data_IF_971567525269
#
_entry.id   IF_971567525269
#
_cell.length_a   1.000
_cell.length_b   1.000
_cell.length_c   1.000
_cell.angle_alpha   90.00
_cell.angle_beta   90.00
_cell.angle_gamma   90.00
#
_symmetry.space_group_name_H-M   'P 1'
#
loop_
_entity.id
_entity.type
_entity.pdbx_description
1 polymer ?
#
# COMPACT_ATOMS: atom_id res chain seq x y z
N UNK A 1 -41.06 -33.90 -62.03
CA UNK A 1 -42.32 -34.83 -62.36
C UNK A 1 -43.02 -35.01 -61.37
N UNK A 2 -44.05 -35.18 -60.86
CA UNK A 2 -44.49 -35.83 -60.14
C UNK A 2 -44.74 -34.98 -58.22
N UNK A 3 -45.25 -34.58 -57.53
CA UNK A 3 -46.64 -34.73 -57.12
C UNK A 3 -46.93 -35.66 -55.79
N UNK A 4 -47.16 -35.13 -55.18
CA UNK A 4 -48.46 -35.31 -54.01
C UNK A 4 -48.06 -34.43 -52.84
N UNK A 5 -49.12 -33.67 -52.57
CA UNK A 5 -50.24 -33.21 -52.02
C UNK A 5 -50.66 -33.58 -50.78
N UNK A 6 -51.52 -32.85 -49.98
CA UNK A 6 -52.05 -32.96 -48.86
C UNK A 6 -51.76 -33.88 -47.24
N UNK A 7 -52.36 -33.32 -46.17
CA UNK A 7 -53.40 -32.29 -45.84
C UNK A 7 -53.54 -32.38 -44.56
N UNK A 8 -53.98 -30.85 -43.91
CA UNK A 8 -54.18 -30.15 -43.02
C UNK A 8 -54.47 -31.21 -41.36
N UNK A 9 -53.98 -30.45 -40.20
CA UNK A 9 -54.94 -30.43 -39.04
C UNK A 9 -54.52 -29.20 -38.04
N UNK A 10 -55.40 -28.10 -38.29
CA UNK A 10 -55.70 -27.06 -37.02
C UNK A 10 -57.09 -27.21 -36.76
N UNK A 11 -56.57 -27.22 -35.42
CA UNK A 11 -57.93 -26.49 -34.71
C UNK A 11 -57.39 -26.39 -33.22
N UNK A 12 -57.66 -25.21 -32.26
CA UNK A 12 -58.48 -24.20 -32.00
C UNK A 12 -58.54 -24.79 -30.34
N UNK A 13 -59.00 -24.14 -29.75
CA UNK A 13 -59.85 -23.93 -28.58
C UNK A 13 -58.85 -23.53 -27.41
N UNK A 14 -58.88 -21.94 -26.16
CA UNK A 14 -59.94 -21.54 -25.95
C UNK A 14 -59.20 -20.08 -25.45
N UNK A 15 -59.76 -19.11 -25.06
CA UNK A 15 -60.07 -18.29 -24.33
C UNK A 15 -60.44 -18.24 -23.16
N UNK A 16 -60.16 -18.18 -21.74
CA UNK A 16 -61.35 -16.76 -21.09
C UNK A 16 -60.73 -17.23 -19.95
N UNK A 17 -60.46 -16.07 -19.36
CA UNK A 17 -60.86 -15.76 -17.76
C UNK A 17 -60.14 -14.66 -17.55
N UNK A 18 -61.14 -13.74 -16.72
CA UNK A 18 -60.08 -12.54 -16.17
C UNK A 18 -59.66 -12.78 -14.47
N UNK A 19 -59.14 -12.34 -13.71
CA UNK A 19 -58.75 -12.12 -12.43
C UNK A 19 -57.53 -10.73 -12.35
N UNK A 20 -58.07 -9.90 -11.71
CA UNK A 20 -57.12 -8.94 -11.51
C UNK A 20 -57.05 -9.16 -9.98
N UNK A 21 -55.62 -9.35 -9.51
CA UNK A 21 -55.36 -9.35 -8.03
C UNK A 21 -54.21 -8.35 -7.91
N UNK A 22 -54.12 -7.50 -7.53
CA UNK A 22 -52.90 -6.44 -7.36
C UNK A 22 -52.37 -6.82 -6.67
N UNK A 23 -51.28 -7.64 -6.75
CA UNK A 23 -49.58 -7.81 -5.60
C UNK A 23 -49.32 -6.00 -6.15
N UNK A 24 -49.46 -5.03 -4.94
CA UNK A 24 -48.96 -4.19 -4.60
C UNK A 24 -47.47 -4.94 -3.66
N UNK A 25 -46.63 -5.09 -4.64
CA UNK A 25 -44.99 -5.49 -3.97
C UNK A 25 -44.42 -4.02 -3.78
N UNK A 26 -44.29 -3.72 -2.54
CA UNK A 26 -43.92 -2.80 -1.55
C UNK A 26 -41.85 -2.48 -2.18
N UNK A 27 -42.21 -1.87 -3.30
CA UNK A 27 -41.07 -1.26 -4.26
C UNK A 27 -40.19 -0.24 -2.92
N UNK A 28 -39.86 -0.81 -1.39
CA UNK A 28 -39.59 0.06 -0.79
C UNK A 28 -38.00 -0.27 0.04
N UNK A 29 -37.27 -1.49 -0.56
CA UNK A 29 -35.89 -1.99 -0.45
C UNK A 29 -35.01 -1.93 -1.37
N UNK A 30 -34.82 -1.25 -2.63
CA UNK A 30 -34.12 -1.66 -3.99
C UNK A 30 -33.33 -0.48 -3.93
N UNK A 31 -33.89 0.64 -3.98
CA UNK A 31 -33.22 2.15 -3.93
C UNK A 31 -32.20 2.40 -2.90
N UNK A 32 -32.14 2.04 -1.40
CA UNK A 32 -31.21 2.23 -0.72
C UNK A 32 -29.96 0.83 -0.61
N UNK A 33 -30.60 -0.08 -1.39
CA UNK A 33 -28.83 -0.96 -1.45
C UNK A 33 -28.53 -0.53 -2.69
N UNK A 34 -28.94 -0.43 -3.51
CA UNK A 34 -27.96 -0.04 -4.96
C UNK A 34 -26.80 1.45 -4.35
N UNK A 35 -27.03 2.32 -3.80
CA UNK A 35 -25.61 2.75 -3.07
C UNK A 35 -24.68 1.71 -2.44
N UNK A 36 -25.01 1.51 -1.54
CA UNK A 36 -24.35 0.41 -0.73
C UNK A 36 -23.45 -0.91 -1.20
N UNK A 37 -24.79 -1.60 -2.36
CA UNK A 37 -23.71 -2.42 -3.44
C UNK A 37 -22.56 -1.47 -4.11
N UNK A 38 -22.59 -0.59 -4.61
CA UNK A 38 -21.49 0.07 -5.11
C UNK A 38 -20.60 0.21 -4.15
N UNK A 39 -20.81 0.84 -3.27
CA UNK A 39 -19.71 1.24 -2.11
C UNK A 39 -19.04 -0.42 -2.06
N UNK A 40 -19.70 -1.27 -1.66
CA UNK A 40 -18.93 -2.94 -1.66
C UNK A 40 -18.05 -3.28 -3.11
N UNK A 41 -18.31 -2.46 -4.56
CA UNK A 41 -18.17 -2.99 -5.26
C UNK A 41 -16.54 -2.23 -5.77
N UNK A 42 -16.47 -0.44 -5.39
CA UNK A 42 -15.56 0.05 -4.72
C UNK A 42 -14.51 -0.73 -3.84
N UNK A 43 -14.82 -0.52 -2.36
CA UNK A 43 -14.14 -1.24 -1.68
C UNK A 43 -13.07 -2.68 -2.08
N UNK A 44 -14.10 -3.86 -2.86
CA UNK A 44 -13.29 -4.72 -3.36
C UNK A 44 -12.54 -4.40 -4.65
N UNK A 45 -13.29 -3.63 -5.07
CA UNK A 45 -12.03 -2.98 -6.72
C UNK A 45 -10.46 -2.66 -5.87
N UNK A 46 -10.63 -1.60 -4.91
CA UNK A 46 -9.96 -1.01 -4.01
C UNK A 46 -8.95 -2.23 -3.01
N UNK A 47 -9.64 -3.08 -3.12
CA UNK A 47 -8.64 -4.12 -2.21
C UNK A 47 -8.51 -5.06 -3.59
N UNK A 48 -8.93 -5.62 -4.09
CA UNK A 48 -7.91 -6.06 -5.31
C UNK A 48 -6.94 -5.32 -6.01
N UNK A 49 -6.79 -4.16 -6.27
CA UNK A 49 -5.50 -3.14 -6.87
C UNK A 49 -4.96 -3.27 -5.51
N UNK A 50 -4.68 -3.40 -4.38
CA UNK A 50 -3.95 -3.33 -3.29
C UNK A 50 -3.08 -4.37 -3.61
N UNK A 51 -3.74 -5.71 -3.24
CA UNK A 51 -3.21 -6.82 -3.84
C UNK A 51 -2.27 -7.34 -4.43
N UNK A 52 -3.08 -6.09 -5.64
CA UNK A 52 -1.65 -6.30 -6.92
C UNK A 52 -0.79 -5.07 -6.70
N UNK A 53 -0.80 -4.90 -5.34
CA UNK A 53 0.38 -3.23 -5.77
C UNK A 53 0.19 -1.96 -6.91
N UNK A 54 -1.46 -1.97 -7.29
CA UNK A 54 -1.45 -1.57 -8.49
C UNK A 54 -2.05 0.23 -7.94
N UNK A 55 -1.94 1.34 -8.63
CA UNK A 55 -2.45 2.31 -8.11
C UNK A 55 -3.65 2.52 -8.77
N UNK A 56 -4.62 3.30 -8.02
CA UNK A 56 -5.95 3.36 -8.39
C UNK A 56 -6.03 4.40 -9.20
N UNK A 57 -6.94 4.92 -10.37
CA UNK A 57 -7.31 5.95 -11.10
C UNK A 57 -8.66 6.02 -10.44
N UNK A 58 -8.91 7.47 -10.93
CA UNK A 58 -10.36 8.00 -10.86
C UNK A 58 -11.25 7.31 -11.56
N UNK A 59 -10.61 7.21 -12.70
CA UNK A 59 -11.03 6.13 -13.93
C UNK A 59 -11.67 4.77 -13.85
N UNK A 60 -10.85 4.36 -13.05
CA UNK A 60 -10.99 3.03 -12.35
C UNK A 60 -12.32 3.18 -11.78
N UNK A 61 -12.18 3.85 -10.70
CA UNK A 61 -13.65 3.70 -9.87
C UNK A 61 -14.95 4.47 -10.68
N UNK A 62 -14.75 5.09 -11.61
CA UNK A 62 -15.50 6.52 -12.51
C UNK A 62 -16.30 5.35 -13.67
N UNK A 63 -15.57 4.31 -13.75
CA UNK A 63 -16.39 2.61 -15.18
C UNK A 63 -17.31 1.82 -13.90
N UNK A 64 -16.89 2.11 -12.48
CA UNK A 64 -18.17 1.32 -12.01
C UNK A 64 -19.15 1.82 -12.01
N UNK A 65 -19.47 3.44 -11.95
CA UNK A 65 -21.04 3.58 -11.51
C UNK A 65 -21.36 3.88 -13.00
N UNK A 66 -20.80 4.30 -14.21
CA UNK A 66 -21.09 4.50 -15.80
C UNK A 66 -22.76 4.15 -15.59
N UNK A 67 -23.01 5.51 -16.30
CA UNK A 67 -24.93 5.37 -16.04
C UNK A 67 -25.96 5.84 -15.19
N UNK A 68 -24.80 6.13 -13.73
CA UNK A 68 -25.55 6.60 -12.54
C UNK A 68 -25.26 7.43 -11.92
N UNK A 69 -26.60 8.42 -11.55
CA UNK A 69 -26.39 9.50 -11.14
C UNK A 69 -25.50 10.08 -9.77
N UNK A 70 -24.62 9.56 -9.25
CA UNK A 70 -23.68 9.12 -8.29
C UNK A 70 -22.59 9.99 -7.96
N UNK A 71 -22.15 10.88 -7.27
CA UNK A 71 -21.12 11.74 -7.28
C UNK A 71 -19.86 11.14 -6.96
N UNK A 72 -18.98 10.94 -7.20
CA UNK A 72 -17.91 10.01 -7.10
C UNK A 72 -17.55 10.38 -5.39
N UNK A 73 -17.13 11.46 -5.01
CA UNK A 73 -16.54 11.89 -3.59
C UNK A 73 -17.87 11.36 -2.89
N UNK A 74 -18.71 11.17 -2.73
CA UNK A 74 -19.97 10.21 -1.47
C UNK A 74 -19.61 9.05 -1.41
N UNK A 75 -19.56 8.12 -3.07
CA UNK A 75 -19.09 6.63 -2.86
C UNK A 75 -17.72 6.93 -2.62
N UNK A 76 -16.66 7.27 -2.51
CA UNK A 76 -15.38 7.41 -2.11
C UNK A 76 -15.52 7.57 -0.81
N UNK A 77 -15.65 8.47 -0.14
CA UNK A 77 -16.35 9.02 1.74
C UNK A 77 -16.49 7.73 2.08
N UNK A 78 -17.94 7.52 1.45
CA UNK A 78 -18.51 5.89 2.16
C UNK A 78 -17.57 4.68 2.12
N UNK A 79 -16.68 4.86 0.74
CA UNK A 79 -15.79 3.27 0.52
C UNK A 79 -14.10 3.38 1.74
N UNK A 80 -14.38 4.94 2.00
CA UNK A 80 -13.03 5.63 2.87
C UNK A 80 -13.22 4.90 4.49
N UNK A 81 -14.53 5.43 4.61
CA UNK A 81 -15.06 4.65 6.33
C UNK A 81 -15.05 2.92 6.51
N UNK A 82 -15.66 2.82 5.29
CA UNK A 82 -15.71 1.31 5.08
C UNK A 82 -13.88 0.50 5.52
N UNK A 83 -13.36 1.47 4.83
CA UNK A 83 -12.17 0.48 4.70
C UNK A 83 -11.48 1.06 6.13
N UNK A 84 -11.44 1.58 6.78
CA UNK A 84 -10.85 2.07 8.09
C UNK A 84 -11.37 0.85 9.10
N UNK A 85 -12.70 1.38 9.30
CA UNK A 85 -13.71 0.49 10.10
C UNK A 85 -13.31 -0.61 10.06
N UNK A 86 -13.64 -1.48 8.93
CA UNK A 86 -13.75 -2.97 8.91
C UNK A 86 -12.36 -3.64 8.18
N UNK A 87 -11.44 -2.98 7.73
CA UNK A 87 -9.90 -3.26 7.19
C UNK A 87 -8.79 -2.51 8.05
N UNK A 88 -8.73 -1.64 8.55
CA UNK A 88 -8.05 -1.10 9.01
C UNK A 88 -6.84 -0.32 7.87
N UNK A 89 -7.37 -0.14 6.59
CA UNK A 89 -6.68 0.40 5.68
C UNK A 89 -7.55 2.32 5.50
N UNK A 90 -6.26 3.21 4.90
CA UNK A 90 -6.51 4.26 4.72
C UNK A 90 -6.07 4.46 2.75
N UNK A 91 -7.16 5.62 2.68
CA UNK A 91 -7.17 5.98 1.37
C UNK A 91 -5.89 7.17 0.94
N UNK A 92 -4.26 7.12 0.65
CA UNK A 92 -3.52 8.20 0.63
C UNK A 92 -3.87 7.89 -0.88
N UNK A 93 -3.51 9.88 -0.61
CA UNK A 93 -3.66 10.17 -1.78
C UNK A 93 -1.90 10.70 -2.34
N UNK A 94 -1.66 10.12 -3.93
CA UNK A 94 -0.63 10.21 -4.14
C UNK A 94 -0.14 11.47 -4.55
N UNK A 95 0.94 12.07 -4.03
CA UNK A 95 1.51 14.06 -4.95
C UNK A 95 1.55 13.46 -6.83
N UNK A 96 0.88 14.52 -6.86
CA UNK A 96 0.70 14.31 -8.73
C UNK A 96 2.53 14.23 -9.36
N UNK A 97 2.69 13.32 -10.41
CA UNK A 97 3.78 13.20 -11.01
C UNK A 97 3.89 14.25 -11.55
N UNK A 98 5.22 15.17 -10.79
CA UNK A 98 5.88 16.43 -11.64
C UNK A 98 6.45 16.07 -13.15
N UNK A 99 5.64 16.22 -14.34
CA UNK A 99 6.06 16.63 -15.30
C UNK A 99 6.55 17.95 -15.54
N UNK A 100 7.36 18.05 -16.06
CA UNK A 100 8.69 18.91 -16.05
C UNK A 100 7.68 20.45 -16.39
N UNK A 101 8.77 21.87 -16.13
CA UNK A 101 7.66 23.22 -16.07
C UNK A 101 6.98 23.16 -17.79
N UNK A 102 5.75 22.85 -17.65
CA UNK A 102 5.10 22.96 -19.01
C UNK A 102 3.64 22.67 -19.32
N UNK A 103 3.71 21.16 -18.47
CA UNK A 103 2.14 20.54 -18.45
C UNK A 103 1.07 20.99 -17.31
N UNK A 104 0.32 21.92 -18.13
CA UNK A 104 -0.92 22.47 -17.05
C UNK A 104 -1.95 21.06 -17.00
N UNK A 105 -1.54 19.80 -16.37
CA UNK A 105 -2.53 18.75 -15.93
C UNK A 105 -2.47 18.68 -14.56
N UNK A 106 -4.01 20.11 -13.91
CA UNK A 106 -4.20 19.68 -12.86
C UNK A 106 -5.35 18.79 -12.82
N UNK A 107 -5.22 17.42 -12.21
CA UNK A 107 -6.97 17.38 -12.03
C UNK A 107 -6.71 15.32 -12.04
N UNK A 108 -5.68 14.33 -11.73
CA UNK A 108 -6.05 13.44 -11.80
C UNK A 108 -5.16 12.44 -10.34
N UNK A 109 -5.77 13.22 -9.41
CA UNK A 109 -5.28 12.32 -8.35
C UNK A 109 -5.23 10.87 -8.27
N UNK A 110 -4.13 10.40 -7.96
CA UNK A 110 -3.96 8.99 -7.60
C UNK A 110 -3.71 8.33 -6.54
N UNK A 111 -4.13 7.39 -6.09
CA UNK A 111 -4.90 6.72 -4.65
C UNK A 111 -3.77 5.80 -4.39
N UNK A 112 -3.32 5.81 -3.20
CA UNK A 112 -3.07 4.17 -2.52
C UNK A 112 -3.37 3.96 -1.63
N UNK A 113 -3.52 3.06 -1.47
CA UNK A 113 -4.06 1.80 0.33
C UNK A 113 -2.84 2.05 1.18
N UNK A 114 -2.92 3.13 2.20
CA UNK A 114 -1.92 2.97 3.21
C UNK A 114 -2.32 1.93 4.59
N UNK A 115 -1.73 1.18 5.35
CA UNK A 115 -1.56 0.37 6.32
C UNK A 115 -1.74 1.84 7.52
N UNK A 116 -3.03 1.92 8.42
CA UNK A 116 -3.15 2.47 9.56
C UNK A 116 -3.43 1.83 10.65
N UNK A 117 -2.25 1.02 11.10
CA UNK A 117 -2.11 0.88 12.37
C UNK A 117 -1.84 1.96 12.94
N UNK A 118 -2.00 2.58 14.05
CA UNK A 118 -1.12 3.08 15.42
C UNK A 118 -0.30 2.44 15.41
N UNK A 119 1.16 3.16 15.59
CA UNK A 119 2.26 2.60 16.41
C UNK A 119 2.27 1.49 16.73
N UNK A 120 1.32 1.61 18.29
CA UNK A 120 1.39 1.19 19.22
C UNK A 120 0.19 -0.07 19.13
N UNK A 121 -0.53 -0.30 18.14
CA UNK A 121 -1.40 -1.04 17.46
C UNK A 121 -0.44 -2.36 16.79
N UNK A 122 0.28 -1.52 16.05
CA UNK A 122 1.24 -2.69 15.15
C UNK A 122 2.33 -3.54 16.19
N UNK A 123 2.72 -2.47 17.40
CA UNK A 123 3.66 -3.50 18.03
C UNK A 123 3.00 -4.23 18.82
N UNK A 124 1.87 -4.35 19.47
CA UNK A 124 1.09 -5.10 20.07
C UNK A 124 0.77 -5.86 18.93
N UNK A 125 0.51 -5.97 17.87
CA UNK A 125 0.06 -7.32 16.99
C UNK A 125 1.34 -7.43 16.20
N UNK A 126 2.58 -6.96 16.53
CA UNK A 126 4.07 -7.44 16.26
C UNK A 126 4.50 -8.16 17.68
N UNK A 127 3.98 -8.30 18.79
CA UNK A 127 4.32 -8.74 20.17
C UNK A 127 3.03 -10.41 19.52
N UNK A 128 1.78 -9.84 19.65
CA UNK A 128 1.65 -11.13 19.45
C UNK A 128 1.59 -11.62 18.36
N UNK A 129 2.09 -11.77 17.10
CA UNK A 129 2.41 -12.32 16.09
C UNK A 129 3.68 -13.22 16.48
N UNK A 130 4.78 -12.13 16.99
CA UNK A 130 5.87 -12.54 17.52
C UNK A 130 5.52 -13.97 18.56
N UNK A 131 4.85 -13.89 19.23
CA UNK A 131 4.48 -15.26 20.09
C UNK A 131 3.23 -16.17 20.11
N UNK A 132 2.78 -16.46 18.68
CA UNK A 132 2.09 -17.05 18.08
C UNK A 132 2.69 -17.65 16.93
N UNK A 133 4.36 -16.68 16.38
CA UNK A 133 4.82 -17.54 15.73
C UNK A 133 6.01 -18.38 16.80
N UNK A 134 6.57 -17.63 17.81
CA UNK A 134 7.27 -18.45 18.48
C UNK A 134 6.37 -20.12 19.20
N UNK A 135 5.74 -19.90 19.49
CA UNK A 135 4.59 -21.01 20.11
C UNK A 135 4.56 -22.15 19.13
N UNK A 136 4.04 -21.93 17.77
CA UNK A 136 4.35 -22.66 16.45
C UNK A 136 5.32 -23.00 16.18
N UNK A 137 6.51 -22.72 16.21
CA UNK A 137 7.60 -23.10 15.73
C UNK A 137 8.39 -24.27 16.80
N UNK A 138 7.80 -25.45 16.47
CA UNK A 138 8.50 -26.50 17.69
C UNK A 138 9.88 -26.52 17.63
N UNK A 139 10.77 -26.68 18.99
CA UNK A 139 12.37 -26.74 18.67
C UNK A 139 12.94 -27.43 17.67
N UNK A 140 12.85 -27.17 16.27
CA UNK A 140 13.08 -28.76 15.74
C UNK A 140 14.54 -27.90 15.84
N UNK A 141 15.58 -28.65 15.57
CA UNK A 141 16.85 -28.78 15.08
C UNK A 141 17.04 -28.25 14.03
N UNK A 142 18.68 -27.89 14.19
CA UNK A 142 19.02 -26.88 12.43
C UNK A 142 19.03 -28.28 11.55
N UNK A 143 17.94 -28.45 10.60
CA UNK A 143 17.90 -29.59 9.50
C UNK A 143 16.73 -29.84 8.84
N UNK A 144 15.57 -29.30 9.17
CA UNK A 144 14.06 -29.44 8.94
C UNK A 144 13.50 -28.05 8.63
N UNK A 145 13.68 -27.26 7.49
CA UNK A 145 13.24 -25.95 6.84
C UNK A 145 11.90 -26.04 5.70
N UNK A 146 11.58 -27.65 5.55
CA UNK A 146 11.26 -27.70 4.53
C UNK A 146 9.69 -27.63 4.14
N UNK A 147 9.05 -27.80 5.64
CA UNK A 147 7.53 -28.50 5.68
C UNK A 147 6.49 -27.25 6.75
N UNK A 148 6.47 -26.32 6.79
CA UNK A 148 5.64 -24.84 7.42
C UNK A 148 5.56 -23.62 6.66
N UNK A 149 5.97 -23.38 5.63
CA UNK A 149 5.48 -22.66 4.82
C UNK A 149 4.50 -22.75 3.49
N UNK A 150 3.20 -21.70 3.74
CA UNK A 150 2.19 -21.77 3.36
C UNK A 150 2.63 -21.21 1.61
N UNK A 151 2.14 -22.08 0.90
CA UNK A 151 2.66 -21.24 -0.61
C UNK A 151 2.61 -20.14 -0.78
N UNK A 152 3.41 -19.17 -1.12
CA UNK A 152 3.46 -17.95 -1.27
C UNK A 152 3.23 -17.00 0.01
N UNK A 153 3.59 -17.25 1.48
CA UNK A 153 3.92 -16.80 1.95
C UNK A 153 5.19 -16.01 2.24
N UNK A 154 6.34 -16.91 1.76
CA UNK A 154 7.78 -16.08 2.02
C UNK A 154 7.78 -15.83 0.90
N UNK A 155 7.53 -15.78 -0.65
CA UNK A 155 7.19 -14.86 -1.77
C UNK A 155 7.54 -13.83 -1.58
N UNK A 156 5.98 -12.98 -0.74
CA UNK A 156 5.60 -11.84 -0.59
C UNK A 156 6.20 -11.07 0.62
N UNK A 157 7.12 -11.87 1.41
CA UNK A 157 7.79 -11.31 2.31
C UNK A 157 8.95 -11.11 1.38
N UNK A 158 9.81 -11.76 1.37
CA UNK A 158 11.22 -11.77 0.38
C UNK A 158 10.57 -10.66 -0.62
N UNK A 159 10.13 -10.50 -1.12
CA UNK A 159 9.32 -9.21 -2.62
C UNK A 159 9.52 -8.05 -1.49
N UNK A 160 8.57 -8.15 -0.44
CA UNK A 160 8.71 -6.96 0.47
C UNK A 160 10.68 -6.72 1.03
N UNK A 161 10.88 -7.73 1.52
CA UNK A 161 11.94 -7.11 1.79
C UNK A 161 13.00 -7.07 0.92
N UNK A 162 13.14 -7.19 -0.21
CA UNK A 162 14.16 -6.91 -1.52
C UNK A 162 13.53 -5.36 -1.91
N UNK A 163 12.45 -5.08 -1.79
CA UNK A 163 12.02 -3.67 -1.96
C UNK A 163 12.43 -2.99 -1.17
N UNK A 164 12.38 -3.02 0.61
CA UNK A 164 13.03 -2.44 1.34
C UNK A 164 14.21 -2.38 1.29
N UNK A 165 15.28 -2.82 1.04
CA UNK A 165 16.56 -3.11 0.21
C UNK A 165 16.51 -2.06 -0.50
N UNK A 166 16.02 -2.47 -1.73
CA UNK A 166 16.19 -1.31 -2.98
C UNK A 166 16.17 -0.02 -2.63
N UNK A 167 15.49 -0.21 -1.84
CA UNK A 167 14.80 1.74 -1.37
C UNK A 167 15.61 2.17 -0.12
N UNK A 168 16.27 1.76 0.32
CA UNK A 168 17.49 1.88 1.66
C UNK A 168 18.65 2.06 0.44
N UNK A 169 19.23 1.27 -0.09
CA UNK A 169 20.53 1.36 -1.27
C UNK A 169 20.35 2.79 -1.83
N UNK A 170 19.64 3.02 -2.46
CA UNK A 170 19.15 4.14 -3.20
C UNK A 170 19.23 5.66 -2.15
N UNK A 171 18.09 5.58 -0.98
CA UNK A 171 18.69 6.55 0.12
C UNK A 171 19.79 7.13 0.94
N UNK A 172 20.89 5.55 0.48
CA UNK A 172 21.86 5.86 1.16
C UNK A 172 22.72 6.57 0.30
N UNK A 173 22.76 6.35 -1.09
CA UNK A 173 22.79 7.17 -2.19
C UNK A 173 22.11 8.09 -2.52
N UNK A 174 22.07 9.14 -1.70
CA UNK A 174 21.32 10.40 -2.16
C UNK A 174 20.65 10.65 -2.83
N UNK A 175 19.60 9.75 -2.66
CA UNK A 175 18.43 9.19 -3.57
C UNK A 175 18.30 9.37 -5.37
N UNK A 176 19.89 9.08 -5.38
CA UNK A 176 20.08 8.82 -7.09
C UNK A 176 21.19 8.03 -7.11
N UNK A 177 21.17 7.07 -7.73
CA UNK A 177 21.39 5.74 -8.18
C UNK A 177 21.38 5.27 -10.30
N UNK A 178 22.20 5.35 -10.80
CA UNK A 178 22.48 4.86 -12.19
C UNK A 178 21.78 3.12 -12.20
N UNK A 179 21.53 2.88 -12.84
CA UNK A 179 21.31 1.58 -13.36
C UNK A 179 22.22 0.39 -13.13
N UNK A 180 23.25 0.79 -13.75
CA UNK A 180 24.09 -0.13 -13.31
C UNK A 180 24.76 -0.42 -11.94
N UNK A 181 24.90 0.91 -11.10
CA UNK A 181 25.52 0.65 -9.70
C UNK A 181 24.01 -0.02 -8.68
N UNK A 182 23.00 0.18 -9.05
CA UNK A 182 21.71 -0.11 -8.75
C UNK A 182 22.05 -1.55 -8.85
N UNK A 183 21.77 -2.35 -10.18
CA UNK A 183 22.41 -4.12 -10.24
C UNK A 183 23.14 -4.67 -9.51
N UNK A 184 24.53 -3.38 -9.64
CA UNK A 184 25.82 -4.16 -8.73
C UNK A 184 25.51 -4.09 -7.39
N UNK A 185 25.29 -3.02 -6.77
CA UNK A 185 24.38 -3.40 -5.59
C UNK A 185 23.59 -4.84 -4.67
N UNK A 186 22.95 -4.75 -5.54
CA UNK A 186 21.34 -5.72 -5.80
C UNK A 186 22.30 -6.86 -5.60
N UNK A 187 23.11 -6.81 -7.01
CA UNK A 187 24.26 -8.60 -6.60
C UNK A 187 24.93 -8.85 -5.78
N UNK A 188 25.50 -8.11 -4.97
CA UNK A 188 26.40 -8.00 -3.61
C UNK A 188 25.41 -8.60 -2.21
N UNK A 189 24.28 -8.36 -2.75
CA UNK A 189 23.26 -9.04 -1.52
C UNK A 189 22.59 -10.16 -2.49
N UNK A 190 22.97 -10.60 -3.48
CA UNK A 190 22.75 -11.86 -4.18
C UNK A 190 21.93 -12.17 -5.20
N UNK A 191 21.34 -10.76 -5.77
CA UNK A 191 20.03 -10.91 -6.61
C UNK A 191 20.96 -10.43 -8.06
N UNK A 192 21.30 -11.25 -8.64
CA UNK A 192 22.00 -10.98 -9.66
C UNK A 192 21.36 -11.12 -11.46
N UNK A 193 21.78 -11.17 -12.42
CA UNK A 193 21.48 -11.00 -13.16
C UNK A 193 20.55 -12.70 -13.79
N UNK A 194 21.37 -13.44 -13.20
CA UNK A 194 20.80 -15.20 -13.02
C UNK A 194 19.65 -14.69 -12.39
N UNK A 195 18.19 -15.52 -12.20
CA UNK A 195 17.45 -15.74 -11.32
C UNK A 195 17.87 -16.75 -10.31
N UNK A 196 17.87 -16.07 -9.50
CA UNK A 196 18.10 -16.31 -8.02
C UNK A 196 16.99 -16.62 -7.41
N UNK A 197 16.83 -18.22 -7.07
CA UNK A 197 15.69 -18.98 -6.46
C UNK A 197 15.95 -18.76 -5.14
N UNK A 198 15.64 -17.60 -4.68
CA UNK A 198 15.29 -16.68 -3.32
C UNK A 198 14.46 -16.98 -3.05
N UNK A 199 14.16 -18.27 -2.12
CA UNK A 199 12.67 -18.48 -1.57
C UNK A 199 10.98 -18.65 -2.73
N UNK A 200 11.44 -19.23 -3.62
CA UNK A 200 10.52 -19.22 -5.18
C UNK A 200 10.39 -18.26 -6.12
N UNK A 201 10.96 -17.36 -5.96
CA UNK A 201 11.17 -16.31 -6.62
C UNK A 201 11.88 -15.83 -8.22
N UNK A 202 11.88 -16.31 -8.94
CA UNK A 202 12.77 -16.67 -10.31
C UNK A 202 12.73 -15.42 -11.02
N UNK A 203 12.98 -14.57 -10.17
CA UNK A 203 13.36 -12.97 -10.35
C UNK A 203 14.87 -12.24 -10.88
N UNK A 204 15.09 -12.03 -11.87
CA UNK A 204 16.43 -11.07 -12.33
C UNK A 204 16.45 -9.48 -11.56
N UNK A 205 17.58 -9.41 -11.25
CA UNK A 205 18.12 -8.26 -11.12
C UNK A 205 16.86 -6.80 -11.70
N UNK A 206 17.12 -7.03 -12.87
CA UNK A 206 16.29 -6.06 -14.07
C UNK A 206 14.84 -6.42 -13.44
N UNK A 207 14.63 -7.71 -13.54
CA UNK A 207 13.21 -7.59 -13.44
C UNK A 207 12.37 -7.03 -12.31
N UNK A 208 13.23 -7.59 -11.20
CA UNK A 208 13.10 -7.15 -9.78
C UNK A 208 12.80 -5.05 -9.99
N UNK A 209 13.33 -4.63 -10.77
CA UNK A 209 13.83 -3.10 -10.92
C UNK A 209 12.43 -2.74 -11.71
N UNK A 210 12.55 -3.19 -12.63
CA UNK A 210 11.31 -3.18 -13.60
C UNK A 210 9.79 -3.45 -12.77
N UNK A 211 10.05 -3.99 -12.13
CA UNK A 211 8.58 -4.58 -10.90
C UNK A 211 8.52 -3.93 -9.81
N UNK A 212 9.27 -2.98 -9.65
CA UNK A 212 9.54 -1.85 -8.79
C UNK A 212 9.35 0.08 -9.27
N UNK A 213 9.71 0.02 -10.58
CA UNK A 213 9.08 0.75 -11.24
C UNK A 213 7.52 1.26 -11.60
N UNK A 214 7.41 -0.48 -11.80
CA UNK A 214 5.53 -0.32 -12.28
C UNK A 214 4.83 -0.29 -11.36
N UNK A 215 5.48 -0.24 -10.12
CA UNK A 215 4.87 -0.08 -8.46
C UNK A 215 4.75 1.53 -8.23
N UNK A 216 5.76 1.95 -9.25
CA UNK A 216 6.22 3.59 -8.74
C UNK A 216 6.77 3.88 -7.29
N UNK A 217 7.80 2.26 -6.86
CA UNK A 217 8.24 2.51 -5.50
C UNK A 217 9.15 3.14 -6.21
N UNK A 218 10.38 3.27 -7.37
CA UNK A 218 11.03 3.63 -7.61
C UNK A 218 10.49 4.60 -9.28
N UNK A 219 11.67 6.10 -9.26
CA UNK A 219 10.91 6.59 -10.48
C UNK A 219 11.88 6.53 -11.45
N UNK A 220 11.90 5.93 -12.69
CA UNK A 220 13.26 6.19 -13.68
C UNK A 220 13.43 6.95 -14.67
N UNK A 221 14.31 8.19 -14.49
CA UNK A 221 14.73 9.00 -15.43
C UNK A 221 15.53 8.90 -16.23
N UNK A 222 15.65 9.11 -17.33
CA UNK A 222 16.54 8.63 -18.57
C UNK A 222 16.88 10.29 -19.38
N UNK A 223 18.36 10.37 -18.77
CA UNK A 223 18.64 11.56 -19.78
C UNK A 223 19.70 10.94 -21.34
N UNK A 224 19.54 11.92 -21.99
CA UNK A 224 19.54 11.40 -23.22
C UNK A 224 20.93 12.62 -23.57
N UNK A 225 22.08 11.61 -23.28
CA UNK A 225 23.68 12.79 -23.48
C UNK A 225 23.71 12.92 -25.07
N UNK A 226 24.38 14.21 -25.36
CA UNK A 226 24.86 14.64 -26.91
C UNK A 226 25.17 13.34 -27.78
N UNK A 227 25.92 12.01 -27.12
CA UNK A 227 26.38 10.99 -27.83
C UNK A 227 25.34 10.11 -28.19
N UNK A 228 24.14 10.50 -28.08
CA UNK A 228 23.03 9.06 -28.38
C UNK A 228 22.90 8.42 -27.15
N UNK A 229 23.63 8.07 -26.27
CA UNK A 229 23.85 6.91 -25.07
C UNK A 229 22.54 7.71 -24.56
N UNK A 230 21.98 6.38 -23.80
CA UNK A 230 20.84 6.80 -22.73
C UNK A 230 21.57 6.33 -21.40
N UNK A 231 21.34 7.57 -21.15
CA UNK A 231 21.63 7.15 -18.80
C UNK A 231 20.51 7.18 -18.49
N UNK A 232 20.50 5.74 -18.06
CA UNK A 232 19.13 5.52 -16.94
C UNK A 232 19.03 5.73 -15.36
N UNK A 233 19.18 6.74 -14.60
CA UNK A 233 18.69 7.00 -13.19
C UNK A 233 17.70 6.84 -12.51
N UNK A 234 17.44 6.50 -11.61
CA UNK A 234 16.55 5.93 -10.14
C UNK A 234 16.67 6.55 -9.54
N UNK A 235 15.31 7.15 -9.16
CA UNK A 235 15.04 7.84 -7.35
C UNK A 235 13.69 7.19 -6.67
N UNK A 236 13.51 7.55 -5.64
CA UNK A 236 12.52 6.83 -4.86
C UNK A 236 10.79 7.04 -5.58
N UNK A 237 10.06 6.34 -5.74
CA UNK A 237 9.09 6.56 -6.49
C UNK A 237 8.02 7.29 -5.20
N UNK A 238 6.93 7.97 -6.16
CA UNK A 238 5.92 8.35 -5.17
C UNK A 238 4.95 7.56 -4.11
N UNK A 239 5.34 6.10 -4.54
CA UNK A 239 4.81 5.42 -3.90
C UNK A 239 4.94 4.66 -2.73
N UNK A 240 6.78 4.50 -2.86
CA UNK A 240 7.26 4.75 -1.74
C UNK A 240 7.40 5.80 -0.51
N UNK A 241 7.17 7.42 -1.09
CA UNK A 241 7.34 8.30 -0.19
C UNK A 241 5.68 8.25 0.51
N UNK A 242 4.76 7.82 -0.05
CA UNK A 242 3.45 7.21 0.88
C UNK A 242 3.62 6.36 1.70
N UNK A 243 3.87 5.30 1.56
CA UNK A 243 3.97 4.11 2.21
C UNK A 243 4.46 4.21 3.09
N UNK A 244 6.22 4.74 3.19
CA UNK A 244 6.98 4.70 3.86
C UNK A 244 7.21 6.54 4.57
N UNK A 245 6.92 6.47 6.02
CA UNK A 245 7.09 7.87 6.34
C UNK A 245 8.70 8.20 6.67
N UNK A 246 9.33 9.43 6.19
CA UNK A 246 10.25 9.78 6.45
C UNK A 246 10.91 9.35 8.27
N UNK A 247 10.42 9.19 8.67
CA UNK A 247 10.96 8.50 10.58
C UNK A 247 11.32 7.46 10.64
N UNK A 248 10.25 6.49 9.60
CA UNK A 248 10.35 5.05 10.09
C UNK A 248 11.39 4.63 9.07
N UNK A 249 11.73 5.08 7.70
CA UNK A 249 13.05 5.44 7.04
C UNK A 249 13.80 5.40 7.63
N UNK A 250 14.40 6.97 7.69
CA UNK A 250 15.68 6.70 9.25
C UNK A 250 15.58 5.86 9.98
N UNK A 251 14.69 5.60 11.00
CA UNK A 251 15.20 4.29 11.82
C UNK A 251 15.28 2.99 10.89
N UNK A 252 15.09 2.56 9.86
CA UNK A 252 14.83 1.47 9.20
C UNK A 252 16.95 1.90 8.87
N UNK A 253 16.54 2.99 8.43
CA UNK A 253 18.43 2.89 7.87
C UNK A 253 19.23 3.21 9.00
N UNK A 254 18.81 3.37 10.12
CA UNK A 254 19.60 3.40 11.76
C UNK A 254 20.03 1.72 11.91
N UNK A 255 18.81 0.96 12.17
CA UNK A 255 18.96 0.01 12.18
C UNK A 255 19.71 -0.91 10.96
N UNK A 256 19.61 -0.90 9.80
CA UNK A 256 20.52 -1.59 8.98
C UNK A 256 22.02 -1.63 9.09
N UNK A 257 22.30 0.19 8.85
CA UNK A 257 23.97 0.23 8.50
C UNK A 257 24.54 0.89 10.01
N UNK A 258 23.62 1.39 11.08
CA UNK A 258 24.59 2.16 12.06
C UNK A 258 24.53 0.74 13.36
N UNK A 259 25.55 0.67 13.90
CA UNK A 259 25.42 -0.03 15.56
C UNK A 259 25.12 1.47 15.93
N UNK A 260 24.24 1.80 17.17
CA UNK A 260 23.64 2.96 17.90
C UNK A 260 24.31 4.41 17.80
N UNK A 261 25.70 4.60 17.30
CA UNK A 261 26.45 5.73 17.97
C UNK A 261 27.28 6.08 16.88
N UNK A 262 26.95 5.38 15.46
CA UNK A 262 27.48 6.25 14.21
C UNK A 262 26.83 7.31 14.07
N UNK A 263 27.21 8.68 14.45
CA UNK A 263 26.95 9.59 13.81
C UNK A 263 27.05 10.46 12.98
N UNK A 264 28.21 10.03 11.86
CA UNK A 264 27.87 10.37 10.53
C UNK A 264 27.25 9.80 9.90
N UNK A 265 26.92 8.28 9.65
CA UNK A 265 25.72 7.92 8.86
C UNK A 265 24.52 8.05 9.47
N UNK A 266 23.96 8.46 10.63
CA UNK A 266 22.85 9.30 11.42
C UNK A 266 22.98 10.58 10.54
N UNK A 267 23.89 11.49 10.43
CA UNK A 267 23.51 12.57 9.59
C UNK A 267 23.57 12.77 7.87
N UNK A 268 24.14 11.66 7.63
CA UNK A 268 24.07 11.25 6.24
C UNK A 268 22.66 10.74 5.77
N UNK A 269 22.34 9.98 6.80
CA UNK A 269 20.51 9.02 6.82
C UNK A 269 19.67 10.38 6.57
N UNK A 270 19.92 11.32 7.48
CA UNK A 270 18.49 12.59 7.84
C UNK A 270 18.63 13.24 6.56
N UNK A 271 20.27 13.56 5.80
CA UNK A 271 20.42 13.93 4.88
C UNK A 271 19.87 13.50 3.30
N UNK A 272 19.78 12.40 3.41
CA UNK A 272 19.14 11.93 2.43
C UNK A 272 17.41 11.91 2.34
N UNK A 273 17.09 11.54 3.39
CA UNK A 273 15.42 12.05 3.59
C UNK A 273 15.11 13.04 3.70
N UNK A 274 15.69 14.31 4.13
CA UNK A 274 15.08 15.71 3.33
C UNK A 274 15.27 16.04 2.07
N UNK A 275 16.29 15.13 1.43
CA UNK A 275 16.41 15.77 -0.03
C UNK A 275 15.57 14.64 -0.81
N UNK A 276 15.11 13.23 -0.37
CA UNK A 276 14.53 12.70 -1.00
C UNK A 276 12.83 12.69 -0.84
N UNK A 277 12.40 13.45 0.10
CA UNK A 277 11.05 13.88 0.80
C UNK A 277 10.79 15.46 0.43
N UNK A 278 11.74 16.21 0.12
CA UNK A 278 12.14 17.81 0.26
C UNK A 278 11.24 18.38 1.31
N UNK A 279 11.75 17.78 2.76
CA UNK A 279 11.05 18.60 3.88
C UNK A 279 12.57 18.82 4.63
N UNK A 280 12.54 19.25 5.50
CA UNK A 280 12.84 19.60 6.58
C UNK A 280 12.80 18.60 7.94
N UNK A 281 14.21 17.54 8.25
CA UNK A 281 13.77 16.39 9.05
C UNK A 281 14.72 16.42 9.92
N UNK A 282 13.94 17.00 11.50
CA UNK A 282 14.79 16.94 12.71
C UNK A 282 15.42 15.26 13.25
N UNK A 283 16.47 15.20 13.26
CA UNK A 283 16.86 13.59 14.27
C UNK A 283 15.57 13.57 15.43
N UNK A 284 14.96 12.36 15.69
CA UNK A 284 14.34 12.27 16.51
C UNK A 284 15.33 11.96 17.82
N UNK A 285 14.93 13.06 19.27
CA UNK A 285 16.16 12.75 19.86
C UNK A 285 15.36 11.36 20.88
N UNK A 286 16.34 10.47 21.02
CA UNK A 286 15.74 9.13 21.89
C UNK A 286 15.18 9.77 23.55
N UNK A 287 16.19 11.15 23.68
CA UNK A 287 15.58 11.77 24.99
C UNK A 287 14.56 11.89 25.70
N UNK A 288 13.40 11.65 24.95
CA UNK A 288 11.87 12.17 25.40
C UNK A 288 11.37 11.20 26.48
N UNK A 289 12.02 10.03 27.06
CA UNK A 289 11.26 9.07 27.70
C UNK A 289 11.58 9.98 29.34
N UNK A 290 11.02 11.06 29.61
CA UNK A 290 10.83 11.47 30.74
C UNK A 290 9.90 10.95 31.44
N UNK A 291 9.95 9.66 32.22
CA UNK A 291 8.74 9.20 33.22
C UNK A 291 7.84 10.45 33.83
N UNK A 292 6.46 9.87 33.91
CA UNK A 292 5.71 10.70 34.77
C UNK A 292 6.52 10.85 36.20
N UNK A 293 7.09 12.12 36.18
CA UNK A 293 7.64 12.33 38.18
C UNK A 293 6.47 12.25 39.08
N UNK A 294 5.90 11.37 39.51
CA UNK A 294 5.16 11.27 40.70
C UNK A 294 5.03 13.08 41.97
N UNK A 295 4.34 13.86 42.23
CA UNK A 295 4.30 14.84 42.18
C UNK A 295 4.59 14.26 44.20
N UNK A 296 5.81 15.13 44.36
CA UNK A 296 6.17 14.44 46.02
C UNK A 296 4.73 15.32 46.64
N UNK A 297 4.26 14.20 47.69
CA UNK A 297 3.66 15.25 49.06
C UNK A 297 3.70 15.74 49.94
N UNK A 298 5.17 16.79 49.65
CA UNK A 298 5.31 16.87 51.53
C UNK A 298 5.37 18.59 51.16
N UNK A 299 4.42 19.20 51.04
CA UNK A 299 4.05 20.72 51.53
C UNK A 299 3.18 21.11 52.09
N UNK A 300 3.28 20.55 53.58
CA UNK A 300 2.47 21.04 54.65
C UNK A 300 2.66 22.12 55.04
N UNK A 301 1.51 22.99 54.54
CA UNK A 301 1.30 24.46 55.59
C UNK A 301 0.90 24.28 57.01
N UNK A 302 1.64 25.06 58.12
CA UNK A 302 1.10 24.90 59.03
C UNK A 302 -0.44 26.20 59.31
N UNK A 303 -1.48 25.83 60.06
CA UNK A 303 -2.30 26.80 60.43
C UNK A 303 -2.29 28.22 60.82
N UNK A 304 -2.39 29.27 60.31
CA UNK A 304 -2.52 30.11 60.90
C UNK A 304 -3.60 30.82 61.81
N UNK A 305 -3.56 30.88 62.85
CA UNK A 305 -4.82 31.17 63.81
C UNK A 305 -4.52 32.97 63.81
N UNK A 306 -5.23 33.48 64.81
CA UNK A 306 -5.50 35.00 65.31
C UNK A 306 -6.26 36.20 63.98
N UNK A 307 -7.02 36.45 64.28
CA UNK A 307 -8.01 37.40 65.00
C UNK A 307 -9.45 37.65 64.86
N UNK A 308 -10.18 36.99 65.62
CA UNK A 308 -11.67 38.60 65.63
C UNK A 308 -12.20 37.53 67.16
#
# INVERSE_FOLDING_TARGET
MARHDNIESASSIQADSQGPSGTKRRKVGAESSRPRELVNQVVRLMLMKEHKRQLIRREHIASMYTGRRVRFEEVLGSARERLEDTYGLTIATLPEKSRGEGARTAGRATVALTKHLSPDAAAVLGELWDDDIRERQPSTSPGDTSRLAAPGADARRVESGMTLLALCLLLVSENYMSEHELKQSLASFGVGDRPVAVAGLDLTASDLISSLVKKEYLYRDVQKTADSSEHVSYTVGRRALAEFPPTAMFNTIRAIYAPADDEDVQKKAALTIERAYRLSFSIPSDRDNSSPQNPDPSTQDPPQNVLT
#
